data_IF_838360431990
#
_entry.id   IF_838360431990
#
_cell.length_a   1.000
_cell.length_b   1.000
_cell.length_c   1.000
_cell.angle_alpha   90.00
_cell.angle_beta   90.00
_cell.angle_gamma   90.00
#
_symmetry.space_group_name_H-M   'P 1'
#
loop_
_entity.id
_entity.type
_entity.pdbx_description
1 polymer ?
#
# COMPACT_ATOMS: atom_id res chain seq x y z
N UNK A 1 -11.62 -12.65 18.92
CA UNK A 1 -10.97 -12.30 17.42
C UNK A 1 -10.05 -12.89 17.40
N UNK A 2 -9.82 -13.62 16.07
CA UNK A 2 -8.34 -14.22 15.84
C UNK A 2 -7.23 -13.12 15.90
N UNK A 3 -6.17 -13.18 16.98
CA UNK A 3 -5.28 -12.32 16.62
C UNK A 3 -4.61 -12.30 15.45
N UNK A 4 -4.45 -10.95 15.00
CA UNK A 4 -3.57 -10.75 13.69
C UNK A 4 -2.22 -10.67 14.33
N UNK A 5 -1.27 -11.06 13.18
CA UNK A 5 0.09 -10.84 13.88
C UNK A 5 0.77 -10.12 12.16
N UNK A 6 1.46 -8.96 12.92
CA UNK A 6 2.03 -8.59 11.60
C UNK A 6 3.64 -8.51 11.44
N UNK A 7 4.34 -8.94 10.69
CA UNK A 7 5.58 -9.04 10.49
C UNK A 7 6.38 -8.64 9.59
N UNK A 8 7.91 -8.34 9.28
CA UNK A 8 8.52 -8.15 7.95
C UNK A 8 8.29 -9.72 7.57
N UNK A 9 7.68 -9.54 5.95
CA UNK A 9 8.08 -10.57 5.26
C UNK A 9 9.65 -11.15 5.10
N UNK A 10 9.79 -11.85 4.91
CA UNK A 10 11.20 -13.06 4.30
C UNK A 10 11.24 -13.39 2.98
N UNK A 11 11.94 -14.26 2.56
CA UNK A 11 12.08 -14.91 1.17
C UNK A 11 11.25 -16.05 1.02
N UNK A 12 11.06 -16.71 2.00
CA UNK A 12 9.77 -18.27 2.19
C UNK A 12 8.31 -17.90 2.00
N UNK A 13 8.51 -16.11 2.23
CA UNK A 13 6.90 -15.82 2.13
C UNK A 13 6.13 -15.41 0.74
N UNK A 14 7.29 -15.16 -0.42
CA UNK A 14 6.74 -14.64 -1.44
C UNK A 14 5.53 -15.17 -2.15
N UNK A 15 5.44 -16.57 -2.20
CA UNK A 15 4.55 -17.05 -2.80
C UNK A 15 2.96 -16.64 -2.03
N UNK A 16 3.07 -16.78 -0.50
CA UNK A 16 1.96 -16.13 0.28
C UNK A 16 1.74 -14.52 -0.22
N UNK A 17 2.52 -14.03 -0.31
CA UNK A 17 2.41 -12.59 -0.98
C UNK A 17 2.00 -12.30 -2.25
N UNK A 18 2.41 -13.07 -2.88
CA UNK A 18 2.00 -12.99 -4.47
C UNK A 18 0.50 -13.62 -4.55
N UNK A 19 0.42 -14.95 -3.19
CA UNK A 19 -1.41 -15.26 -3.38
C UNK A 19 -2.22 -13.91 -3.51
N UNK A 20 -2.03 -13.25 -2.13
CA UNK A 20 -2.64 -12.48 -1.25
C UNK A 20 -2.72 -10.87 -2.30
N UNK A 21 -1.85 -11.00 -2.87
CA UNK A 21 -1.63 -9.29 -4.35
C UNK A 21 -2.90 -10.36 -5.55
N UNK A 22 -3.18 -11.45 -6.14
CA UNK A 22 -3.88 -12.24 -6.57
C UNK A 22 -5.36 -12.05 -6.00
N UNK A 23 -5.29 -12.50 -4.91
CA UNK A 23 -7.02 -11.79 -4.48
C UNK A 23 -7.33 -10.22 -4.52
N UNK A 24 -6.00 -9.23 -4.23
CA UNK A 24 -6.42 -8.22 -4.43
C UNK A 24 -6.74 -7.69 -5.61
N UNK A 25 -5.84 -8.11 -7.00
CA UNK A 25 -6.01 -7.70 -8.13
C UNK A 25 -7.40 -8.23 -8.65
N UNK A 26 -7.75 -9.57 -8.22
CA UNK A 26 -9.05 -10.13 -8.42
C UNK A 26 -10.62 -9.25 -8.16
N UNK A 27 -10.17 -8.58 -7.03
CA UNK A 27 -10.87 -7.53 -6.03
C UNK A 27 -11.33 -6.43 -6.61
N UNK A 28 -9.81 -5.56 -7.05
CA UNK A 28 -10.23 -4.67 -7.71
C UNK A 28 -10.80 -4.62 -9.42
N UNK A 29 -10.59 -5.73 -10.05
CA UNK A 29 -10.99 -6.06 -11.15
C UNK A 29 -12.90 -6.10 -11.30
N UNK A 30 -13.27 -6.58 -9.96
CA UNK A 30 -14.26 -6.70 -9.51
C UNK A 30 -15.16 -5.28 -9.63
N UNK A 31 -14.42 -4.37 -9.56
CA UNK A 31 -14.97 -2.55 -9.57
C UNK A 31 -14.94 -2.13 -10.75
N UNK A 32 -14.52 -3.10 -11.66
CA UNK A 32 -14.57 -2.74 -13.27
C UNK A 32 -13.21 -1.04 -13.02
N UNK A 33 -12.33 -1.12 -13.09
CA UNK A 33 -11.24 -0.45 -12.89
C UNK A 33 -10.05 -0.97 -13.68
N UNK A 34 -9.19 -0.20 -14.15
CA UNK A 34 -7.99 -0.75 -14.94
C UNK A 34 -6.84 -1.16 -13.87
N UNK A 35 -7.13 -0.11 -12.86
CA UNK A 35 -5.96 -0.49 -11.47
C UNK A 35 -5.52 -1.96 -11.58
N UNK A 36 -4.05 -2.15 -11.47
CA UNK A 36 -3.29 -3.67 -11.82
C UNK A 36 -4.03 -4.62 -12.63
N UNK A 37 -4.72 -3.93 -13.44
CA UNK A 37 -5.66 -5.55 -14.70
C UNK A 37 -4.31 -4.86 -16.01
N UNK A 38 -3.61 -4.05 -16.57
CA UNK A 38 -3.34 -3.69 -17.39
C UNK A 38 -1.64 -4.27 -17.22
N UNK A 39 -0.75 -5.21 -18.09
CA UNK A 39 0.50 -5.92 -17.95
C UNK A 39 0.26 -7.14 -16.49
N UNK A 40 1.52 -6.82 -16.40
CA UNK A 40 2.01 -7.68 -15.11
C UNK A 40 2.50 -7.03 -13.48
N UNK A 41 1.81 -5.94 -13.66
CA UNK A 41 2.30 -5.41 -11.82
C UNK A 41 1.19 -5.45 -11.54
N UNK A 42 0.92 -5.95 -9.80
CA UNK A 42 2.62 -6.19 -9.50
C UNK A 42 3.05 -7.48 -9.96
N UNK A 43 3.86 -7.92 -9.78
CA UNK A 43 4.37 -9.02 -10.20
C UNK A 43 5.57 -9.65 -9.26
N UNK A 44 6.06 -10.72 -9.63
CA UNK A 44 7.24 -11.17 -8.38
C UNK A 44 8.45 -10.65 -8.44
N UNK A 45 8.77 -10.05 -9.66
CA UNK A 45 9.76 -8.92 -9.25
C UNK A 45 9.85 -7.80 -8.48
N UNK A 46 8.78 -7.19 -8.65
CA UNK A 46 8.14 -6.17 -7.67
C UNK A 46 8.21 -6.63 -6.29
N UNK A 47 7.88 -8.30 -5.87
CA UNK A 47 7.57 -8.91 -4.26
C UNK A 47 8.67 -9.12 -4.11
N UNK A 48 9.53 -9.71 -4.65
CA UNK A 48 11.27 -10.12 -4.03
C UNK A 48 11.76 -8.76 -3.84
N UNK A 49 11.84 -7.56 -4.25
CA UNK A 49 12.44 -6.68 -4.53
C UNK A 49 11.78 -5.87 -3.26
N UNK A 50 10.40 -5.62 -2.95
CA UNK A 50 9.98 -5.39 -1.63
C UNK A 50 10.39 -6.10 0.00
N UNK A 51 10.67 -7.25 -0.76
CA UNK A 51 11.01 -8.47 0.53
C UNK A 51 12.61 -8.36 0.69
N UNK A 52 13.20 -8.59 -0.57
CA UNK A 52 14.82 -7.64 0.07
C UNK A 52 15.30 -6.96 0.46
N UNK A 53 14.89 -5.63 0.50
CA UNK A 53 15.27 -4.11 1.02
C UNK A 53 13.83 -4.24 2.01
N UNK A 54 13.13 -5.21 2.65
CA UNK A 54 12.40 -5.34 4.13
C UNK A 54 11.40 -4.16 4.23
N UNK A 55 10.76 -3.87 3.14
CA UNK A 55 9.94 -2.97 2.64
C UNK A 55 8.12 -3.97 2.67
N UNK A 56 8.51 -5.05 2.71
CA UNK A 56 7.00 -5.97 2.50
C UNK A 56 7.01 -6.61 3.79
N UNK A 57 5.43 -6.20 4.62
CA UNK A 57 4.67 -6.69 5.30
C UNK A 57 3.68 -7.50 5.45
N UNK A 58 3.67 -8.63 6.42
CA UNK A 58 2.88 -9.96 6.08
C UNK A 58 1.68 -9.42 7.60
N UNK A 59 0.66 -9.77 7.15
CA UNK A 59 -0.41 -10.31 8.37
C UNK A 59 -1.16 -11.51 8.41
N UNK A 60 -0.38 -12.07 9.30
CA UNK A 60 -1.04 -13.49 9.48
C UNK A 60 -1.94 -14.17 10.83
N UNK A 61 -2.93 -14.95 10.91
CA UNK A 61 -3.22 -15.53 11.82
C UNK A 61 -2.34 -16.58 12.59
N UNK A 62 -2.71 -17.16 13.54
CA UNK A 62 -2.44 -17.81 14.84
C UNK A 62 -1.44 -19.07 14.21
N UNK A 63 -2.32 -19.75 13.18
CA UNK A 63 -1.92 -20.69 11.91
C UNK A 63 -0.32 -20.80 10.94
N UNK A 64 -0.02 -19.38 11.30
CA UNK A 64 0.47 -18.72 10.21
C UNK A 64 0.01 -18.34 8.55
N UNK A 65 -1.03 -18.48 8.47
CA UNK A 65 -1.79 -18.15 6.72
C UNK A 65 -1.85 -16.76 6.80
N UNK A 66 -1.51 -16.76 5.70
CA UNK A 66 -1.05 -14.90 5.48
C UNK A 66 -2.76 -14.39 4.93
N UNK A 67 -2.73 -13.43 6.20
CA UNK A 67 -4.16 -12.87 5.57
C UNK A 67 -4.45 -11.59 4.68
N UNK A 68 -3.37 -10.87 4.65
CA UNK A 68 -3.17 -9.46 4.15
C UNK A 68 -1.48 -9.16 3.93
N UNK A 69 -1.16 -8.45 2.98
CA UNK A 69 0.21 -7.56 2.36
C UNK A 69 0.06 -6.38 2.88
N UNK A 70 1.00 -5.33 3.25
CA UNK A 70 1.76 -4.11 2.51
C UNK A 70 2.78 -3.70 2.39
N UNK A 71 3.00 -3.31 1.08
CA UNK A 71 4.57 -2.31 1.37
C UNK A 71 4.74 -1.54 1.68
N UNK A 72 5.24 -0.87 2.71
CA UNK A 72 5.97 0.46 3.41
C UNK A 72 6.91 0.49 2.98
N UNK A 73 7.51 1.87 2.76
CA UNK A 73 9.13 2.34 2.19
C UNK A 73 8.88 3.48 2.85
N UNK A 74 10.74 3.97 3.53
CA UNK A 74 10.88 5.16 3.87
C UNK A 74 12.04 5.75 2.84
N UNK A 75 11.53 5.44 2.11
CA UNK A 75 13.26 5.84 0.92
C UNK A 75 12.82 7.29 0.34
N UNK A 76 11.64 7.10 0.24
CA UNK A 76 10.82 8.31 -0.66
C UNK A 76 10.51 7.58 -2.14
N UNK A 77 9.13 8.54 -2.72
CA UNK A 77 8.68 7.82 -4.33
C UNK A 77 9.13 8.74 -4.96
N UNK A 78 9.71 8.83 -6.06
CA UNK A 78 10.05 10.33 -7.25
C UNK A 78 8.64 10.48 -7.80
N UNK A 79 7.13 9.51 -7.84
CA UNK A 79 5.91 9.67 -8.70
C UNK A 79 5.65 10.53 -7.90
N UNK A 80 5.57 10.75 -6.67
CA UNK A 80 5.06 12.06 -5.74
C UNK A 80 5.63 13.40 -5.87
N UNK A 81 6.90 13.42 -6.28
CA UNK A 81 7.55 14.98 -6.76
C UNK A 81 6.96 15.42 -7.10
N UNK A 82 5.92 15.20 -8.37
CA UNK A 82 4.90 15.50 -9.32
C UNK A 82 3.25 15.76 -9.03
N UNK A 83 2.83 16.30 -8.14
CA UNK A 83 1.14 16.66 -7.51
C UNK A 83 0.99 17.82 -8.70
N UNK A 84 -0.21 17.07 -8.95
CA UNK A 84 -1.54 18.14 -9.48
C UNK A 84 -2.02 18.69 -7.86
N UNK A 85 -1.97 19.58 -7.17
CA UNK A 85 -2.34 19.69 -5.88
C UNK A 85 -1.62 20.15 -4.78
N UNK A 86 -1.29 20.12 -3.81
CA UNK A 86 -0.47 20.31 -2.60
C UNK A 86 -0.51 19.31 -1.61
N UNK A 87 0.90 18.45 -1.10
CA UNK A 87 1.13 17.74 -0.06
C UNK A 87 0.95 18.54 0.98
N UNK A 88 0.59 17.98 2.18
CA UNK A 88 0.27 18.40 3.61
C UNK A 88 1.98 18.71 4.01
N UNK A 89 2.46 18.07 4.10
CA UNK A 89 4.17 18.30 4.40
C UNK A 89 5.11 19.07 3.30
N UNK A 90 6.20 19.03 3.69
CA UNK A 90 7.23 19.94 2.08
C UNK A 90 8.39 19.23 2.32
N UNK A 91 8.15 17.95 1.65
CA UNK A 91 9.24 17.03 1.84
C UNK A 91 9.31 16.20 0.21
N UNK A 92 10.57 16.17 -0.35
CA UNK A 92 10.40 15.61 -1.63
C UNK A 92 11.11 13.92 -1.52
N UNK A 93 11.14 13.32 -2.54
CA UNK A 93 11.78 12.18 -2.63
C UNK A 93 13.12 11.95 -2.79
N UNK A 94 13.74 12.97 -2.65
CA UNK A 94 15.29 13.51 -2.32
C UNK A 94 15.68 13.72 -0.85
N UNK A 95 14.98 13.87 -0.10
CA UNK A 95 14.97 13.89 1.45
C UNK A 95 13.23 13.73 1.56
N UNK A 96 12.99 12.70 1.80
CA UNK A 96 11.97 11.80 2.64
C UNK A 96 11.68 11.81 3.68
N UNK A 97 10.46 12.36 4.84
CA UNK A 97 10.72 12.30 5.89
C UNK A 97 9.30 11.95 6.10
N UNK A 98 8.75 11.01 4.95
CA UNK A 98 7.46 10.58 4.76
C UNK A 98 7.35 8.79 4.59
N UNK A 99 6.38 8.21 4.49
CA UNK A 99 6.54 6.94 4.65
C UNK A 99 5.59 6.63 3.38
N UNK A 100 6.03 5.82 2.16
CA UNK A 100 5.24 5.55 1.06
C UNK A 100 4.67 4.33 1.62
N UNK A 101 2.98 4.13 1.37
CA UNK A 101 2.30 2.71 1.40
C UNK A 101 1.69 2.50 -0.16
N UNK A 102 2.33 1.07 -0.24
CA UNK A 102 1.95 0.58 -2.03
C UNK A 102 1.47 -0.86 -1.60
N UNK A 103 1.17 -1.67 -3.25
CA UNK A 103 0.74 -2.72 -2.76
C UNK A 103 -0.04 -3.53 -1.80
N UNK A 104 -0.81 -2.74 -1.00
CA UNK A 104 -2.14 -3.11 -0.27
C UNK A 104 -2.84 -4.26 -0.21
N UNK A 105 -3.12 -5.14 -0.28
CA UNK A 105 -4.02 -6.03 -0.28
C UNK A 105 -4.80 -7.42 0.78
N UNK A 106 -5.92 -7.61 0.70
CA UNK A 106 -5.99 -8.61 1.63
C UNK A 106 -6.71 -10.02 1.33
N UNK A 107 -6.38 -11.21 1.30
CA UNK A 107 -7.03 -12.34 1.21
C UNK A 107 -8.50 -12.35 1.39
N UNK A 108 -9.17 -12.73 0.04
CA UNK A 108 -10.90 -12.65 0.28
C UNK A 108 -11.21 -13.81 1.04
N UNK A 109 -10.82 -14.89 1.76
CA UNK A 109 -11.01 -15.37 2.87
C UNK A 109 -11.05 -14.55 4.25
N UNK A 110 -10.20 -13.54 4.38
CA UNK A 110 -10.06 -12.89 5.57
C UNK A 110 -10.42 -11.48 5.22
N UNK A 111 -11.87 -11.19 4.26
CA UNK A 111 -12.23 -9.67 4.14
C UNK A 111 -13.04 -9.59 5.54
N UNK A 112 -13.15 -8.21 5.56
CA UNK A 112 -14.05 -7.95 6.74
C UNK A 112 -13.73 -8.14 8.22
N UNK A 113 -12.09 -8.76 8.04
CA UNK A 113 -11.73 -9.38 9.76
C UNK A 113 -10.86 -8.24 10.23
N UNK A 114 -10.78 -7.16 9.86
CA UNK A 114 -10.18 -5.73 10.08
C UNK A 114 -8.56 -6.04 9.89
N UNK A 115 -8.27 -7.08 8.48
CA UNK A 115 -6.26 -7.21 8.58
C UNK A 115 -6.19 -6.15 8.11
N UNK A 116 -6.67 -5.35 6.66
CA UNK A 116 -6.23 -4.10 6.31
C UNK A 116 -6.39 -2.90 7.47
N UNK A 117 -7.01 -2.63 8.57
CA UNK A 117 -6.98 -1.81 9.64
C UNK A 117 -5.80 -2.10 10.14
N UNK A 118 -5.26 -3.58 11.02
CA UNK A 118 -4.09 -3.45 11.34
C UNK A 118 -3.02 -3.45 10.33
N UNK A 119 -2.54 -3.71 9.19
CA UNK A 119 -1.59 -3.77 8.70
C UNK A 119 -1.03 -1.97 9.06
N UNK A 120 -2.31 -1.19 8.06
CA UNK A 120 -2.28 0.64 8.46
C UNK A 120 -1.83 0.90 9.62
N UNK A 121 -2.72 0.34 10.89
CA UNK A 121 -2.07 0.63 12.10
C UNK A 121 -0.28 0.23 12.62
N UNK A 122 -0.27 -0.80 11.90
CA UNK A 122 1.19 -1.31 12.23
C UNK A 122 2.06 -0.03 11.33
N UNK A 123 1.70 0.19 9.77
CA UNK A 123 2.61 1.13 9.21
C UNK A 123 2.82 2.24 9.97
N UNK A 124 1.40 2.75 10.37
CA UNK A 124 1.74 4.25 11.12
C UNK A 124 2.66 4.21 12.60
N UNK A 125 2.59 3.23 13.27
CA UNK A 125 3.63 3.03 14.29
C UNK A 125 5.28 2.51 14.03
N UNK A 126 5.25 2.05 12.75
CA UNK A 126 6.49 2.05 12.63
C UNK A 126 7.14 3.24 11.69
N UNK A 127 6.26 3.99 11.16
CA UNK A 127 6.48 5.00 10.57
C UNK A 127 6.92 6.51 11.51
N UNK A 128 5.67 6.35 12.51
CA UNK A 128 6.59 6.99 13.77
C UNK A 128 7.66 6.66 14.87
N UNK A 129 7.89 5.67 14.38
CA UNK A 129 9.15 5.31 15.06
C UNK A 129 10.25 5.22 14.12
N UNK A 130 10.12 5.57 12.88
CA UNK A 130 11.44 5.97 11.68
C UNK A 130 11.14 7.21 11.94
N UNK A 131 10.90 7.83 12.58
CA UNK A 131 10.73 9.87 12.35
C UNK A 131 10.31 10.28 11.34
N UNK A 132 9.38 9.61 10.61
CA UNK A 132 8.47 10.34 9.46
C UNK A 132 7.32 11.13 10.03
N UNK A 133 7.62 12.46 9.13
CA UNK A 133 6.47 13.75 9.60
C UNK A 133 5.14 13.40 8.93
N UNK A 134 4.74 12.33 7.97
CA UNK A 134 4.00 11.87 7.31
C UNK A 134 3.55 10.39 6.67
N UNK A 135 2.29 9.87 6.22
CA UNK A 135 2.22 9.03 5.25
C UNK A 135 1.67 9.33 4.18
N UNK A 136 1.98 8.77 3.24
CA UNK A 136 2.13 8.63 1.63
C UNK A 136 1.51 7.86 0.92
N UNK A 137 -0.09 7.44 0.18
CA UNK A 137 -0.31 6.61 -0.41
C UNK A 137 -1.33 7.12 -1.42
N UNK A 138 -1.30 6.66 -2.59
CA UNK A 138 -2.15 6.68 -3.84
C UNK A 138 -3.23 5.45 -3.97
N UNK A 139 -4.25 6.23 -5.08
CA UNK A 139 -5.00 4.84 -5.14
C UNK A 139 -5.93 5.23 -6.77
N UNK A 140 -6.20 4.87 -7.52
CA UNK A 140 -6.92 4.95 -8.53
C UNK A 140 -8.58 5.45 -8.42
N UNK A 141 -9.15 6.72 -9.38
CA UNK A 141 -9.88 7.27 -8.69
C UNK A 141 -10.89 6.59 -8.57
N UNK A 142 -11.64 5.33 -9.25
CA UNK A 142 -12.44 4.78 -8.80
C UNK A 142 -12.56 3.73 -8.13
N UNK A 143 -11.11 3.36 -7.06
CA UNK A 143 -11.36 2.20 -6.05
C UNK A 143 -11.74 2.93 -4.76
N UNK A 144 -13.07 3.13 -4.80
CA UNK A 144 -13.84 3.72 -3.98
C UNK A 144 -13.54 2.85 -2.19
N UNK A 145 -13.79 1.69 -2.03
CA UNK A 145 -13.12 0.76 -1.01
C UNK A 145 -11.86 1.61 -0.13
N UNK A 146 -11.08 1.76 -1.13
CA UNK A 146 -9.28 1.89 -0.55
C UNK A 146 -9.55 3.48 -0.13
N UNK A 147 -10.14 4.65 -1.25
CA UNK A 147 -10.28 5.79 -1.04
C UNK A 147 -11.17 6.11 0.53
N UNK A 148 -12.11 5.36 0.53
CA UNK A 148 -12.80 5.63 2.02
C UNK A 148 -11.87 4.71 3.21
N UNK A 149 -10.92 4.09 3.05
CA UNK A 149 -10.28 3.62 3.78
C UNK A 149 -9.12 4.59 4.37
N UNK A 150 -8.45 4.92 3.58
CA UNK A 150 -7.95 6.20 3.35
C UNK A 150 -8.42 7.17 4.54
N UNK A 151 -9.10 7.47 4.01
CA UNK A 151 -10.39 8.87 4.74
C UNK A 151 -10.96 8.42 5.99
N UNK A 152 -11.26 7.13 6.19
CA UNK A 152 -11.35 6.68 7.49
C UNK A 152 -10.07 6.48 8.72
N UNK A 153 -9.22 6.25 7.88
CA UNK A 153 -7.51 6.32 8.66
C UNK A 153 -7.06 7.71 8.75
N UNK A 154 -7.48 8.41 8.30
CA UNK A 154 -6.92 9.66 8.92
C UNK A 154 -6.22 10.62 7.49
N UNK A 155 -6.26 10.07 6.67
CA UNK A 155 -5.31 10.50 5.34
C UNK A 155 -6.79 11.30 4.61
N UNK A 156 -5.66 12.70 4.31
CA UNK A 156 -6.73 13.92 3.27
C UNK A 156 -6.32 13.63 1.64
N UNK A 157 -7.17 13.42 0.86
CA UNK A 157 -6.86 13.46 -0.45
C UNK A 157 -6.20 15.29 -0.85
N UNK A 158 -4.74 15.17 -1.42
CA UNK A 158 -3.85 16.01 -1.62
C UNK A 158 -4.04 16.56 -3.17
N UNK A 159 -4.57 15.88 -3.84
CA UNK A 159 -4.83 16.06 -5.78
C UNK A 159 -4.83 14.79 -6.08
N UNK A 160 -3.70 15.30 -7.46
CA UNK A 160 -3.39 13.89 -8.30
C UNK A 160 -2.03 13.61 -9.18
N UNK A 161 -1.77 12.37 -8.52
CA UNK A 161 -0.30 11.68 -9.62
C UNK A 161 -0.61 11.41 -10.72
N UNK A 162 0.43 11.17 -12.01
CA UNK A 162 0.58 10.48 -12.77
C UNK A 162 1.48 9.29 -12.44
N UNK A 163 1.20 8.12 -12.66
CA UNK A 163 2.51 7.14 -12.27
C UNK A 163 3.76 7.20 -13.94
N UNK A 164 4.86 7.14 -13.11
CA UNK A 164 5.52 7.20 -13.72
C UNK A 164 5.85 5.66 -14.82
N UNK A 165 5.27 4.37 -14.34
CA UNK A 165 5.19 3.11 -15.06
C UNK A 165 4.56 3.26 -16.04
N UNK A 166 4.72 2.37 -17.44
CA UNK A 166 3.71 2.87 -18.34
C UNK A 166 2.18 2.19 -17.67
N UNK A 167 1.37 2.38 -17.88
CA UNK A 167 0.32 1.98 -17.56
C UNK A 167 -1.06 3.25 -18.04
N UNK A 168 -1.72 2.67 -18.96
CA UNK A 168 -2.80 3.43 -19.89
C UNK A 168 -3.49 3.80 -19.14
N UNK A 169 -3.78 3.92 -17.72
CA UNK A 169 -4.51 4.87 -17.20
C UNK A 169 -3.91 4.95 -15.91
N UNK A 170 -3.08 6.25 -15.79
CA UNK A 170 -1.96 6.42 -14.74
C UNK A 170 -2.40 7.15 -14.17
N UNK A 171 -3.31 7.88 -13.94
CA UNK A 171 -4.07 9.04 -13.16
C UNK A 171 -4.10 8.43 -11.62
N UNK A 172 -3.95 8.55 -10.39
CA UNK A 172 -3.86 8.54 -9.24
C UNK A 172 -4.55 9.42 -8.05
N UNK A 173 -5.32 9.60 -7.36
CA UNK A 173 -5.47 10.13 -6.43
C UNK A 173 -4.79 9.74 -5.32
N UNK A 174 -3.61 11.04 -4.83
CA UNK A 174 -2.59 11.38 -3.68
C UNK A 174 -3.20 11.24 -2.12
N UNK A 175 -3.08 10.85 -1.46
CA UNK A 175 -3.69 10.76 0.09
C UNK A 175 -2.54 11.09 1.03
N UNK A 176 -2.34 12.20 1.67
CA UNK A 176 -1.42 12.22 2.55
C UNK A 176 -2.10 12.20 4.20
N UNK A 177 -1.38 11.64 5.23
CA UNK A 177 -1.78 11.65 6.84
C UNK A 177 -0.25 12.46 7.61
N UNK A 178 -0.29 13.36 8.40
CA UNK A 178 0.18 14.29 9.43
C UNK A 178 0.58 12.93 10.49
N UNK A 179 1.54 12.80 10.98
CA UNK A 179 1.81 11.53 11.99
C UNK A 179 1.65 12.50 13.54
#
# INVERSE_FOLDING_TARGET
>A
MADIAIRRAHEGDIPSVEHVLREGKAAIAELGISQWQHGTYPNHEDVARDVAQGHCYLAEDETGAALGTIALSFDGDPTYDAIDGAWLTQTTSANARYATIHRTAVDRAAARRGVMSALFAEAERLSRAAGCESMRADTHPGNTPMRGLLERKGFTACGTILLTRDDPDPVRVAYEKVL
#
